data_IF_919141948025
#
_entry.id   IF_919141948025
#
_cell.length_a   1.000
_cell.length_b   1.000
_cell.length_c   1.000
_cell.angle_alpha   90.00
_cell.angle_beta   90.00
_cell.angle_gamma   90.00
#
_symmetry.space_group_name_H-M   'P 1'
#
loop_
_entity.id
_entity.type
_entity.pdbx_description
1 polymer ?
#
# COMPACT_ATOMS: atom_id res chain seq x y z
N UNK A 1 3.88 27.92 -15.26
CA UNK A 1 4.40 26.63 -14.80
C UNK A 1 3.46 25.65 -14.39
N UNK A 2 3.09 25.08 -15.39
CA UNK A 2 1.89 24.05 -15.38
C UNK A 2 2.52 22.51 -14.89
N UNK A 3 1.45 22.48 -13.33
CA UNK A 3 2.04 21.32 -12.65
C UNK A 3 1.79 20.63 -13.36
N UNK A 4 2.99 19.37 -13.29
CA UNK A 4 3.09 18.06 -14.35
C UNK A 4 2.11 16.79 -13.86
N UNK A 5 1.44 17.25 -12.40
CA UNK A 5 0.08 16.51 -11.96
C UNK A 5 -1.31 17.21 -12.78
N UNK A 6 -1.57 17.79 -14.15
CA UNK A 6 -2.61 17.87 -15.10
C UNK A 6 -3.31 16.26 -15.08
N UNK A 7 -3.86 16.02 -14.86
CA UNK A 7 -4.60 14.51 -14.63
C UNK A 7 -5.60 14.73 -15.25
N UNK A 8 -5.41 14.29 -16.90
CA UNK A 8 -6.30 14.07 -17.85
C UNK A 8 -7.50 13.26 -17.20
N UNK A 9 -8.86 13.51 -16.66
CA UNK A 9 -9.93 12.21 -15.87
C UNK A 9 -10.13 11.74 -17.16
N UNK A 10 -9.94 11.84 -18.17
CA UNK A 10 -10.81 11.23 -19.64
C UNK A 10 -10.25 10.25 -20.18
N UNK A 11 -8.84 9.92 -19.47
CA UNK A 11 -7.99 8.67 -20.01
C UNK A 11 -7.89 7.63 -18.92
N UNK A 12 -8.17 7.78 -17.80
CA UNK A 12 -7.57 7.08 -16.24
C UNK A 12 -9.18 6.20 -16.00
N UNK A 13 -8.99 4.88 -16.16
CA UNK A 13 -9.35 4.14 -14.98
C UNK A 13 -9.12 3.93 -13.95
N UNK A 14 -8.91 5.10 -13.42
CA UNK A 14 -8.27 4.83 -11.85
C UNK A 14 -8.63 4.18 -11.29
N UNK A 15 -7.79 3.39 -10.46
CA UNK A 15 -8.57 2.39 -9.33
C UNK A 15 -9.31 3.39 -8.07
N UNK A 16 -10.42 3.14 -8.48
CA UNK A 16 -11.15 3.56 -7.36
C UNK A 16 -11.65 2.70 -6.31
N UNK A 17 -10.96 2.84 -5.05
CA UNK A 17 -11.71 1.79 -3.86
C UNK A 17 -12.69 1.64 -3.82
N UNK A 18 -13.30 1.03 -4.14
CA UNK A 18 -14.86 0.59 -3.82
C UNK A 18 -15.46 0.91 -2.39
N UNK A 19 -14.72 0.11 -1.69
CA UNK A 19 -15.09 1.20 -0.30
C UNK A 19 -15.35 2.95 0.05
N UNK A 20 -14.37 3.59 -0.47
CA UNK A 20 -14.19 5.10 -0.79
C UNK A 20 -15.02 5.64 -1.35
N UNK A 21 -15.20 5.10 -2.53
CA UNK A 21 -16.50 4.83 -3.49
C UNK A 21 -17.91 4.65 -2.73
N UNK A 22 -18.20 3.94 -2.41
CA UNK A 22 -19.30 3.73 -1.31
C UNK A 22 -19.86 4.48 -0.62
N UNK A 23 -18.05 5.21 0.37
CA UNK A 23 -18.59 5.65 1.45
C UNK A 23 -19.06 7.50 0.95
N UNK A 24 -18.56 7.52 0.13
CA UNK A 24 -18.64 9.10 -0.64
C UNK A 24 -20.22 8.97 -1.51
N UNK A 25 -20.41 7.90 -1.72
CA UNK A 25 -21.87 7.43 -2.35
C UNK A 25 -23.44 8.03 -1.14
N UNK A 26 -22.45 7.57 0.48
CA UNK A 26 -23.30 7.70 1.50
C UNK A 26 -23.44 9.35 2.17
N UNK A 27 -22.28 10.20 1.52
CA UNK A 27 -22.10 11.28 2.13
C UNK A 27 -22.65 12.64 0.78
N UNK A 28 -22.77 11.94 -0.13
CA UNK A 28 -23.73 12.65 -1.64
C UNK A 28 -25.06 12.89 -1.18
N UNK A 29 -25.73 12.08 -0.57
CA UNK A 29 -26.79 12.22 -0.23
C UNK A 29 -27.23 13.56 0.53
N UNK A 30 -26.68 13.83 1.90
CA UNK A 30 -26.86 14.94 3.28
C UNK A 30 -26.50 15.99 2.09
N UNK A 31 -25.56 15.90 1.12
CA UNK A 31 -24.95 17.19 0.30
C UNK A 31 -25.94 17.45 -0.61
N UNK A 32 -26.88 16.40 -1.39
CA UNK A 32 -28.03 17.04 -1.59
C UNK A 32 -29.11 17.45 -1.27
N UNK A 33 -29.35 17.09 -0.20
CA UNK A 33 -30.90 17.45 0.75
C UNK A 33 -30.51 18.55 1.36
N UNK A 34 -29.55 19.47 1.84
CA UNK A 34 -28.86 20.03 2.56
C UNK A 34 -27.96 21.29 2.45
N UNK A 35 -27.25 21.18 1.02
CA UNK A 35 -26.81 22.13 0.33
C UNK A 35 -27.35 22.74 -0.36
N UNK A 36 -28.11 23.92 -0.40
CA UNK A 36 -28.73 24.73 -1.65
C UNK A 36 -27.06 25.68 -2.27
N UNK A 37 -27.21 26.02 -3.03
CA UNK A 37 -26.27 26.84 -3.96
C UNK A 37 -26.84 28.49 -3.56
N UNK A 38 -25.61 28.76 -2.87
CA UNK A 38 -25.87 30.49 -2.51
C UNK A 38 -26.32 31.28 -3.91
N UNK A 39 -27.14 31.87 -3.33
CA UNK A 39 -27.72 33.40 -4.47
C UNK A 39 -29.25 32.79 -5.20
N UNK A 40 -29.44 31.29 -4.62
CA UNK A 40 -30.46 30.89 -5.49
C UNK A 40 -32.02 31.80 -3.96
N UNK A 41 -32.46 32.31 -4.97
CA UNK A 41 -33.76 32.88 -4.41
C UNK A 41 -34.76 32.31 -3.52
N UNK A 42 -34.76 31.91 -1.87
CA UNK A 42 -35.12 30.78 -1.14
C UNK A 42 -35.26 31.22 0.07
N UNK A 43 -36.05 30.83 0.73
CA UNK A 43 -36.78 31.38 2.15
C UNK A 43 -35.02 31.29 3.03
N UNK A 44 -34.62 31.95 3.76
CA UNK A 44 -33.98 32.54 4.85
C UNK A 44 -33.56 31.44 6.22
N UNK A 45 -32.62 30.62 5.79
CA UNK A 45 -31.85 29.46 6.19
C UNK A 45 -30.37 29.92 6.07
N UNK A 46 -30.39 30.47 7.55
CA UNK A 46 -28.41 31.00 7.17
C UNK A 46 -27.87 29.85 6.83
N UNK A 47 -26.99 30.00 6.24
CA UNK A 47 -25.69 29.63 5.46
C UNK A 47 -25.11 28.64 6.72
N UNK A 48 -25.06 29.34 7.99
CA UNK A 48 -24.18 28.84 9.09
C UNK A 48 -24.97 27.00 9.51
N UNK A 49 -26.81 26.92 9.62
CA UNK A 49 -27.56 26.36 9.60
C UNK A 49 -27.19 25.43 8.96
N UNK A 50 -27.32 25.51 7.90
CA UNK A 50 -27.35 24.56 6.35
C UNK A 50 -25.79 23.74 6.92
N UNK A 51 -24.40 24.24 6.98
CA UNK A 51 -23.20 23.61 7.22
C UNK A 51 -23.47 22.64 8.63
N UNK A 52 -24.05 23.16 9.87
CA UNK A 52 -24.11 22.50 11.00
C UNK A 52 -25.02 21.38 10.31
N UNK A 53 -26.20 21.44 9.81
CA UNK A 53 -27.21 20.48 9.37
C UNK A 53 -26.07 19.24 8.33
N UNK A 54 -25.52 19.79 7.48
CA UNK A 54 -24.51 18.85 7.23
C UNK A 54 -23.29 17.92 7.65
N UNK A 55 -22.81 19.09 8.81
CA UNK A 55 -21.56 18.32 9.24
C UNK A 55 -22.48 17.75 10.24
N UNK A 56 -23.43 17.97 11.10
CA UNK A 56 -24.43 16.70 11.71
C UNK A 56 -24.63 14.94 11.00
N UNK A 57 -24.96 15.49 9.63
CA UNK A 57 -25.07 14.17 8.62
C UNK A 57 -24.21 13.45 8.49
N UNK A 58 -23.16 14.23 8.22
CA UNK A 58 -22.05 13.59 7.99
C UNK A 58 -21.28 12.53 9.24
N UNK A 59 -21.47 13.61 10.01
CA UNK A 59 -21.04 12.60 11.31
C UNK A 59 -21.54 11.63 11.27
N UNK A 60 -23.12 11.44 11.68
CA UNK A 60 -23.73 10.59 11.85
C UNK A 60 -23.77 9.40 10.86
N UNK A 61 -23.25 9.81 9.69
CA UNK A 61 -22.96 8.21 8.67
C UNK A 61 -21.61 7.82 9.40
N UNK A 62 -20.89 8.68 9.34
CA UNK A 62 -19.60 8.19 9.39
C UNK A 62 -19.76 7.17 11.02
N UNK A 63 -20.53 7.58 11.43
CA UNK A 63 -20.52 6.72 12.58
C UNK A 63 -21.02 5.33 12.54
N UNK A 64 -21.90 5.13 11.66
CA UNK A 64 -22.49 4.17 11.67
C UNK A 64 -21.97 3.43 10.48
N UNK A 65 -21.19 3.61 9.44
CA UNK A 65 -19.98 3.31 9.00
C UNK A 65 -18.96 2.33 10.08
N UNK A 66 -18.90 3.33 10.78
CA UNK A 66 -17.74 3.16 12.15
C UNK A 66 -18.27 1.79 12.91
N UNK A 67 -19.40 1.29 13.41
CA UNK A 67 -20.19 0.58 13.29
C UNK A 67 -20.65 -0.67 12.85
N UNK A 68 -20.99 -0.71 11.39
CA UNK A 68 -20.54 -1.62 10.52
C UNK A 68 -19.37 -2.12 9.94
N UNK A 69 -17.83 -1.41 10.07
CA UNK A 69 -16.74 -1.72 10.67
C UNK A 69 -16.49 -2.38 11.71
N UNK A 70 -17.11 -2.47 13.08
CA UNK A 70 -16.73 -3.03 13.83
C UNK A 70 -17.29 -4.33 13.92
N UNK A 71 -18.93 -4.53 13.52
CA UNK A 71 -19.45 -5.77 13.39
C UNK A 71 -18.52 -6.97 11.98
N UNK A 72 -18.19 -6.36 11.12
CA UNK A 72 -16.93 -6.74 10.25
C UNK A 72 -15.67 -7.50 10.82
N UNK A 73 -15.19 -6.56 11.53
CA UNK A 73 -13.58 -6.93 12.52
C UNK A 73 -14.63 -8.46 13.49
N UNK A 74 -15.13 -8.30 13.96
CA UNK A 74 -15.84 -9.14 15.25
C UNK A 74 -16.25 -10.55 14.15
N UNK A 75 -16.72 -10.62 12.91
CA UNK A 75 -17.14 -12.00 12.12
C UNK A 75 -15.74 -12.40 11.65
N UNK A 76 -14.82 -11.36 11.31
CA UNK A 76 -13.84 -11.75 10.44
C UNK A 76 -12.62 -12.71 11.64
N UNK A 77 -12.91 -12.54 12.61
CA UNK A 77 -11.98 -12.92 13.85
C UNK A 77 -12.36 -14.16 14.50
N UNK A 78 -14.03 -14.76 13.95
CA UNK A 78 -14.89 -15.78 14.08
C UNK A 78 -14.28 -16.96 13.20
N UNK A 79 -13.69 -17.97 13.69
CA UNK A 79 -13.67 -19.43 12.85
C UNK A 79 -14.69 -20.00 13.33
N UNK A 80 -15.51 -19.66 12.27
CA UNK A 80 -17.25 -20.65 11.68
C UNK A 80 -16.53 -21.65 10.79
N UNK A 81 -17.04 -22.78 10.95
CA UNK A 81 -16.91 -23.43 9.29
C UNK A 81 -18.01 -22.99 8.39
N UNK A 82 -18.84 -22.12 8.29
CA UNK A 82 -19.81 -21.09 7.51
C UNK A 82 -19.75 -20.09 7.92
N UNK A 83 -18.50 -19.10 7.35
CA UNK A 83 -18.88 -17.73 7.59
C UNK A 83 -19.79 -16.71 6.81
N UNK A 84 -20.35 -16.40 7.72
CA UNK A 84 -21.52 -15.29 7.60
C UNK A 84 -20.87 -13.64 7.14
N UNK A 85 -21.21 -13.28 5.95
CA UNK A 85 -20.58 -12.09 5.85
C UNK A 85 -21.30 -11.44 6.12
N UNK A 86 -20.77 -9.87 7.23
CA UNK A 86 -20.88 -8.87 7.78
C UNK A 86 -22.06 -8.28 6.81
N UNK A 87 -22.93 -7.40 7.69
CA UNK A 87 -23.56 -6.11 6.41
C UNK A 87 -22.24 -5.71 5.35
N UNK A 88 -21.65 -5.43 6.25
CA UNK A 88 -20.62 -4.54 5.40
C UNK A 88 -20.14 -5.05 4.20
N UNK A 89 -19.21 -6.37 4.37
CA UNK A 89 -18.81 -7.29 3.27
C UNK A 89 -19.79 -7.85 2.13
N UNK A 90 -21.26 -7.62 2.49
CA UNK A 90 -22.59 -8.37 2.24
C UNK A 90 -22.18 -6.74 0.75
N UNK A 91 -22.12 -5.61 1.16
CA UNK A 91 -22.37 -4.26 0.37
C UNK A 91 -21.31 -4.02 -0.47
N UNK A 92 -19.95 -4.32 -0.04
CA UNK A 92 -18.90 -3.81 -0.65
C UNK A 92 -17.72 -4.75 -0.12
N UNK A 93 -17.81 -6.53 -1.30
CA UNK A 93 -17.09 -7.81 -0.93
C UNK A 93 -15.18 -7.37 -1.01
N UNK A 94 -14.94 -6.13 -1.60
CA UNK A 94 -13.64 -5.89 -1.62
C UNK A 94 -13.03 -4.62 -0.77
N UNK A 95 -13.84 -4.46 0.61
CA UNK A 95 -13.43 -3.61 1.32
C UNK A 95 -12.08 -4.10 2.47
N UNK A 96 -11.85 -5.30 2.00
CA UNK A 96 -10.90 -6.05 2.46
C UNK A 96 -10.89 -6.28 4.26
N UNK A 97 -9.56 -6.90 5.03
CA UNK A 97 -10.03 -6.74 6.65
C UNK A 97 -9.43 -5.57 6.76
N UNK A 98 -10.33 -5.41 8.16
CA UNK A 98 -9.80 -4.26 9.11
C UNK A 98 -9.47 -4.53 10.34
N UNK A 99 -7.92 -4.21 10.26
CA UNK A 99 -7.20 -4.53 12.08
C UNK A 99 -7.52 -3.88 13.68
N UNK A 100 -7.43 -2.60 12.88
CA UNK A 100 -8.23 -1.33 14.13
C UNK A 100 -9.98 -1.38 13.77
N UNK A 101 -10.32 -0.86 15.12
CA UNK A 101 -11.55 -0.27 14.82
C UNK A 101 -11.15 1.81 14.48
N UNK A 102 -11.83 1.85 13.78
CA UNK A 102 -11.88 3.22 13.12
C UNK A 102 -13.29 3.86 13.43
N UNK A 103 -12.04 5.19 14.51
CA UNK A 103 -13.18 6.50 14.73
C UNK A 103 -13.70 6.99 14.02
N UNK A 104 -14.37 6.76 12.75
CA UNK A 104 -14.79 7.41 10.98
C UNK A 104 -15.58 8.70 12.18
N UNK A 105 -16.04 9.02 12.84
CA UNK A 105 -16.89 10.16 13.27
C UNK A 105 -16.15 11.23 13.36
N UNK A 106 -15.14 10.82 14.55
CA UNK A 106 -13.71 11.79 15.21
C UNK A 106 -12.96 12.29 13.98
N UNK A 107 -12.50 11.41 12.95
CA UNK A 107 -12.21 11.78 12.18
C UNK A 107 -12.58 12.36 11.13
N UNK A 108 -13.46 12.54 10.91
CA UNK A 108 -14.38 13.34 9.79
C UNK A 108 -14.92 15.05 10.45
N UNK A 109 -14.65 14.90 11.46
CA UNK A 109 -14.60 15.94 12.60
C UNK A 109 -13.57 16.65 12.87
N UNK A 110 -12.38 15.89 12.52
CA UNK A 110 -10.99 16.52 12.37
C UNK A 110 -10.70 17.09 10.85
N UNK A 111 -10.92 16.55 10.26
CA UNK A 111 -10.83 16.56 8.15
C UNK A 111 -11.50 18.00 8.58
N UNK A 112 -13.13 17.86 8.64
CA UNK A 112 -14.11 18.86 8.50
C UNK A 112 -13.39 20.17 8.91
N UNK A 113 -12.72 20.77 10.31
CA UNK A 113 -12.37 21.23 10.82
C UNK A 113 -11.09 21.95 10.29
N UNK A 114 -10.43 21.45 9.23
CA UNK A 114 -9.40 21.45 8.57
C UNK A 114 -9.75 22.35 6.61
N UNK A 115 -11.01 21.34 6.38
CA UNK A 115 -11.28 21.31 5.25
C UNK A 115 -12.73 21.93 4.77
N UNK A 116 -13.06 22.45 5.82
CA UNK A 116 -14.91 22.54 5.78
C UNK A 116 -15.37 22.28 4.55
N UNK A 117 -15.53 21.03 4.70
CA UNK A 117 -16.01 19.69 3.79
C UNK A 117 -17.86 19.72 3.96
N UNK A 118 -18.61 20.38 5.09
CA UNK A 118 -19.46 21.05 5.52
C UNK A 118 -20.37 22.13 5.18
N UNK A 119 -19.10 22.85 4.69
CA UNK A 119 -19.17 24.59 4.18
C UNK A 119 -19.50 24.55 2.74
N UNK A 120 -19.52 23.31 2.10
CA UNK A 120 -19.31 23.56 0.99
C UNK A 120 -20.59 23.53 0.12
N UNK A 121 -21.25 24.32 -1.01
CA UNK A 121 -22.26 24.19 -1.26
C UNK A 121 -22.68 23.63 -3.21
N UNK A 122 -21.68 23.57 -3.37
CA UNK A 122 -21.36 23.29 -5.04
C UNK A 122 -20.34 21.97 -5.64
N UNK A 123 -19.55 21.77 -4.16
CA UNK A 123 -19.02 20.23 -4.41
C UNK A 123 -19.01 19.79 -3.10
N UNK A 124 -20.03 18.47 -3.40
CA UNK A 124 -19.83 17.35 -2.75
C UNK A 124 -18.50 16.44 -1.97
N UNK A 125 -18.53 16.04 -0.74
CA UNK A 125 -17.32 15.45 -0.42
C UNK A 125 -16.73 14.35 -1.67
N UNK A 126 -15.07 14.89 -1.48
CA UNK A 126 -15.05 14.11 -2.96
C UNK A 126 -14.29 12.47 -2.10
N UNK A 127 -13.65 12.02 -3.71
CA UNK A 127 -12.93 10.88 -3.36
C UNK A 127 -11.87 10.83 -2.49
N UNK A 128 -10.85 11.95 -3.06
CA UNK A 128 -10.32 12.59 -1.49
C UNK A 128 -10.45 13.12 -0.15
N UNK A 129 -11.58 13.61 0.00
CA UNK A 129 -12.10 14.02 0.92
C UNK A 129 -12.20 12.84 2.24
N UNK A 130 -12.74 11.77 1.48
CA UNK A 130 -13.10 10.56 2.62
C UNK A 130 -11.45 9.61 2.71
N UNK A 131 -10.84 9.55 1.38
CA UNK A 131 -9.59 9.33 1.20
C UNK A 131 -8.69 9.36 2.81
N UNK A 132 -8.81 10.95 3.09
CA UNK A 132 -7.73 11.53 3.98
C UNK A 132 -8.79 11.56 5.48
N UNK A 133 -10.18 11.44 5.32
CA UNK A 133 -11.04 11.32 6.90
C UNK A 133 -10.69 9.60 7.17
N UNK A 134 -10.33 8.53 6.44
CA UNK A 134 -9.90 7.25 6.87
C UNK A 134 -8.52 7.35 6.59
N UNK A 135 -7.70 8.35 6.39
CA UNK A 135 -6.29 8.38 6.73
C UNK A 135 -6.38 8.70 8.53
N UNK A 136 -7.14 9.85 8.42
CA UNK A 136 -7.08 10.30 9.71
C UNK A 136 -7.55 9.24 10.72
N UNK A 137 -8.62 8.48 10.63
CA UNK A 137 -9.32 7.18 11.44
C UNK A 137 -8.10 6.37 11.54
N UNK A 138 -7.25 6.17 10.81
CA UNK A 138 -6.18 5.09 10.85
C UNK A 138 -5.28 5.65 11.38
N UNK A 139 -4.70 6.71 11.29
CA UNK A 139 -3.57 7.43 12.69
C UNK A 139 -4.21 7.16 13.88
N UNK A 140 -5.53 7.82 14.10
CA UNK A 140 -6.14 7.91 15.42
C UNK A 140 -6.00 6.23 16.07
N UNK A 141 -6.85 5.74 15.28
CA UNK A 141 -6.49 3.82 15.59
C UNK A 141 -5.41 3.21 16.23
N UNK A 142 -3.83 3.95 15.44
CA UNK A 142 -3.00 3.14 15.70
C UNK A 142 -2.18 3.64 16.59
N UNK A 143 -2.48 5.22 17.13
CA UNK A 143 -2.07 6.24 18.14
C UNK A 143 -2.74 5.55 19.16
N UNK A 144 -3.79 5.09 19.22
CA UNK A 144 -4.54 4.52 20.48
C UNK A 144 -4.21 3.34 20.57
N UNK A 145 -3.68 2.07 19.64
CA UNK A 145 -3.27 1.19 19.46
C UNK A 145 -1.64 0.85 19.63
N UNK A 146 -0.62 1.02 20.69
CA UNK A 146 0.62 1.16 20.18
C UNK A 146 1.24 0.68 19.01
N UNK A 147 1.25 1.78 18.12
CA UNK A 147 2.01 1.29 16.71
C UNK A 147 3.69 0.86 16.96
N UNK A 148 3.73 -0.10 16.58
CA UNK A 148 5.05 -0.78 16.59
C UNK A 148 6.05 -0.47 15.26
N UNK A 149 5.39 -1.00 14.04
CA UNK A 149 5.61 -0.73 12.68
C UNK A 149 5.17 0.34 11.97
N UNK A 150 6.17 1.32 11.43
CA UNK A 150 5.96 2.03 10.07
C UNK A 150 6.15 1.54 9.01
N UNK A 151 5.69 0.94 7.88
CA UNK A 151 6.29 0.81 6.53
C UNK A 151 6.03 1.82 5.54
N UNK A 152 7.05 2.14 4.96
CA UNK A 152 6.95 3.12 3.94
C UNK A 152 7.53 2.42 2.22
N UNK A 153 6.30 3.26 1.49
CA UNK A 153 7.12 2.36 -0.10
C UNK A 153 7.83 4.41 -0.23
N UNK A 154 8.70 3.67 -1.40
CA UNK A 154 9.87 4.83 -1.90
C UNK A 154 9.04 6.09 -2.60
N UNK A 155 8.58 5.63 -4.03
CA UNK A 155 8.31 6.84 -4.70
C UNK A 155 6.70 7.33 -4.90
N UNK A 156 6.95 8.48 -5.01
CA UNK A 156 5.64 9.25 -4.45
C UNK A 156 5.00 9.28 -2.98
N UNK A 157 5.69 8.40 -2.21
CA UNK A 157 5.43 8.12 -0.55
C UNK A 157 6.77 9.18 0.18
N UNK A 158 7.97 9.05 -0.02
CA UNK A 158 9.29 9.67 0.73
C UNK A 158 10.20 10.47 -0.29
N UNK A 159 10.06 10.29 -1.56
CA UNK A 159 10.41 11.31 -2.39
C UNK A 159 9.32 11.26 -3.65
N UNK A 160 10.33 12.79 -4.40
CA UNK A 160 9.16 12.27 -5.80
C UNK A 160 9.36 11.19 -6.75
N UNK A 161 9.06 10.80 -7.57
CA UNK A 161 9.08 9.95 -8.72
C UNK A 161 10.52 9.97 -9.53
N UNK A 162 11.41 9.25 -9.15
CA UNK A 162 12.60 9.09 -9.95
C UNK A 162 13.61 9.69 -8.36
N UNK A 163 13.13 10.04 -8.20
CA UNK A 163 14.29 11.00 -6.97
C UNK A 163 15.09 10.38 -5.96
N UNK A 164 15.33 11.08 -4.98
CA UNK A 164 16.39 10.34 -3.76
C UNK A 164 15.72 11.06 -2.66
N UNK A 165 15.50 10.25 -1.41
CA UNK A 165 15.15 11.09 0.21
C UNK A 165 16.35 11.67 0.09
N UNK A 166 16.67 13.03 -0.11
CA UNK A 166 17.41 14.10 0.63
C UNK A 166 17.46 14.62 1.98
N UNK A 167 18.47 14.26 2.52
CA UNK A 167 18.47 15.16 4.50
C UNK A 167 17.47 15.87 4.43
N UNK A 168 17.37 17.35 4.14
CA UNK A 168 16.94 18.03 3.78
C UNK A 168 14.79 17.93 4.06
N UNK A 169 14.62 16.70 3.71
CA UNK A 169 13.02 15.95 3.35
C UNK A 169 12.64 16.34 5.04
N UNK A 170 11.87 17.20 4.70
CA UNK A 170 11.12 17.02 6.36
C UNK A 170 10.12 16.02 7.04
N UNK A 171 10.32 14.56 5.88
CA UNK A 171 10.13 13.44 6.45
C UNK A 171 10.78 12.83 7.06
N UNK A 172 12.48 13.06 7.34
CA UNK A 172 13.52 12.60 8.04
C UNK A 172 13.83 12.58 9.08
N UNK A 173 13.19 13.64 9.80
CA UNK A 173 13.30 13.98 11.07
C UNK A 173 11.87 13.14 11.81
N UNK A 174 10.72 12.94 11.14
CA UNK A 174 9.60 12.11 11.40
C UNK A 174 9.63 10.57 11.47
N UNK A 175 10.60 10.22 10.47
CA UNK A 175 11.12 8.46 10.49
C UNK A 175 12.13 8.25 11.82
N UNK A 176 12.21 9.26 12.45
CA UNK A 176 13.58 9.28 13.70
C UNK A 176 13.30 9.53 14.71
N UNK A 177 11.84 9.38 15.13
CA UNK A 177 11.07 10.08 16.31
C UNK A 177 10.40 8.96 16.55
N UNK A 178 10.47 8.65 17.94
CA UNK A 178 9.22 7.30 18.32
C UNK A 178 10.18 6.50 18.27
N UNK A 179 10.24 5.37 19.43
CA UNK A 179 10.81 3.87 19.08
C UNK A 179 10.01 2.86 18.07
N UNK A 180 9.34 3.69 16.84
CA UNK A 180 9.15 2.58 16.39
C UNK A 180 9.95 2.19 15.42
N UNK A 181 9.81 0.73 14.84
CA UNK A 181 10.26 -0.04 13.68
C UNK A 181 9.83 0.61 12.05
N UNK A 182 10.79 1.22 11.29
CA UNK A 182 10.87 1.56 10.60
C UNK A 182 11.10 0.23 8.80
N UNK A 183 10.47 -0.24 8.08
CA UNK A 183 10.43 -0.90 7.10
C UNK A 183 10.62 0.25 5.83
N UNK A 184 11.50 -0.06 5.18
CA UNK A 184 10.90 1.07 3.64
C UNK A 184 10.89 -0.24 2.43
N UNK A 185 9.77 -0.54 1.86
CA UNK A 185 9.46 -1.77 1.38
C UNK A 185 9.24 -1.09 -0.38
N UNK A 186 9.89 -1.23 -1.08
CA UNK A 186 10.23 -0.48 -2.36
C UNK A 186 9.85 -1.70 -3.68
N UNK A 187 9.24 -0.97 -4.78
CA UNK A 187 9.79 -1.69 -5.60
C UNK A 187 10.81 -1.79 -6.51
N UNK A 188 11.80 -0.60 -6.37
CA UNK A 188 13.04 -1.23 -7.07
C UNK A 188 13.79 -2.20 -6.39
N UNK A 189 14.34 -2.80 -6.97
CA UNK A 189 14.90 -4.16 -6.91
C UNK A 189 16.55 -4.17 -7.32
N UNK A 190 17.14 -3.56 -6.08
CA UNK A 190 18.76 -3.76 -6.23
C UNK A 190 19.13 -4.97 -5.92
N UNK A 191 19.74 -5.54 -6.45
CA UNK A 191 20.93 -6.98 -5.76
C UNK A 191 21.74 -6.33 -4.54
N UNK A 192 22.51 -5.07 -4.92
CA UNK A 192 23.66 -4.83 -4.48
C UNK A 192 22.87 -3.47 -3.31
N UNK A 193 23.51 -3.09 -1.99
CA UNK A 193 23.57 -1.68 -1.10
C UNK A 193 23.72 -0.72 -1.86
N UNK A 194 24.63 -0.12 -2.62
CA UNK A 194 24.69 1.16 -2.80
C UNK A 194 23.45 1.70 -4.12
N UNK A 195 22.44 0.77 -4.76
CA UNK A 195 21.30 1.01 -5.33
C UNK A 195 20.01 1.46 -4.62
N UNK A 196 20.30 1.14 -3.30
CA UNK A 196 19.23 1.38 -1.95
C UNK A 196 20.33 2.53 -1.35
N UNK A 197 21.41 2.62 -1.12
CA UNK A 197 21.95 4.55 -0.91
C UNK A 197 21.46 5.23 -1.71
N UNK A 198 21.81 5.42 -3.13
CA UNK A 198 21.50 6.37 -3.96
C UNK A 198 20.03 7.13 -3.67
N UNK A 199 19.11 5.82 -3.40
CA UNK A 199 17.73 6.49 -3.48
C UNK A 199 17.54 6.86 -2.26
N UNK A 200 18.19 6.41 -0.93
CA UNK A 200 17.81 6.53 0.48
C UNK A 200 19.02 7.55 1.54
N UNK A 201 20.29 8.05 0.17
CA UNK A 201 21.43 8.32 1.68
C UNK A 201 21.12 9.40 2.66
N UNK A 202 19.95 9.98 2.38
CA UNK A 202 19.44 11.57 3.12
C UNK A 202 19.21 10.94 4.62
N UNK A 203 18.33 9.51 4.48
CA UNK A 203 17.97 9.21 5.65
C UNK A 203 18.51 8.18 6.05
N UNK A 204 19.89 7.63 5.47
CA UNK A 204 21.01 6.93 6.27
C UNK A 204 22.11 7.47 7.08
N UNK A 205 22.12 8.48 6.48
CA UNK A 205 23.40 9.81 6.80
C UNK A 205 22.58 10.43 8.20
N UNK A 206 21.74 10.31 7.98
CA UNK A 206 21.10 11.21 9.30
C UNK A 206 20.65 10.47 10.50
N UNK A 207 20.52 8.87 10.24
CA UNK A 207 20.68 7.91 11.08
C UNK A 207 21.90 7.67 11.35
N UNK A 208 23.14 7.99 10.97
CA UNK A 208 24.12 7.51 11.15
C UNK A 208 24.89 8.80 11.79
N UNK A 209 25.10 10.00 11.20
CA UNK A 209 25.17 11.04 12.32
C UNK A 209 24.15 11.11 13.38
N UNK A 210 23.18 10.80 13.44
CA UNK A 210 22.33 11.09 14.69
C UNK A 210 22.67 10.63 16.68
N UNK A 211 23.02 11.84 17.06
CA UNK A 211 22.98 11.69 18.56
C UNK A 211 22.04 11.35 19.53
N UNK A 212 20.83 11.40 18.99
CA UNK A 212 19.22 11.26 19.48
C UNK A 212 19.35 9.86 19.65
N UNK A 213 19.41 8.83 18.74
CA UNK A 213 19.14 7.65 18.48
C UNK A 213 20.21 6.82 19.46
N UNK A 214 20.08 6.06 20.19
CA UNK A 214 20.64 4.80 20.84
C UNK A 214 21.56 3.85 19.90
N UNK A 215 22.41 2.74 19.86
CA UNK A 215 22.86 1.76 18.82
C UNK A 215 21.61 0.90 18.56
N UNK A 216 20.70 0.78 19.64
CA UNK A 216 19.30 -0.52 19.42
C UNK A 216 18.33 0.41 18.44
N UNK A 217 17.89 2.03 18.61
CA UNK A 217 17.07 2.23 17.83
C UNK A 217 17.71 2.66 16.25
N UNK A 218 18.93 2.84 16.07
CA UNK A 218 19.29 2.40 14.93
C UNK A 218 19.27 1.45 13.77
N UNK A 219 19.22 0.17 14.85
CA UNK A 219 18.89 -1.00 14.03
C UNK A 219 17.32 -0.85 13.90
N UNK A 220 16.15 -0.40 14.12
CA UNK A 220 14.92 -0.14 13.70
C UNK A 220 14.97 0.15 12.57
N UNK A 221 15.72 0.17 11.71
CA UNK A 221 15.22 0.48 9.99
C UNK A 221 16.01 -0.93 9.00
N UNK A 222 14.90 -1.04 8.42
CA UNK A 222 15.90 -2.07 7.16
C UNK A 222 14.90 -1.46 6.04
N UNK A 223 15.36 -1.98 4.89
CA UNK A 223 14.70 -2.21 3.26
C UNK A 223 14.52 -3.25 3.21
N UNK A 224 13.16 -3.24 2.77
CA UNK A 224 12.62 -4.17 1.88
C UNK A 224 12.78 -4.16 0.55
N UNK A 225 13.33 -4.30 -0.78
CA UNK A 225 13.21 -4.11 -1.86
C UNK A 225 13.50 -5.34 -3.18
N UNK A 226 12.38 -4.58 -4.29
CA UNK A 226 11.87 -5.71 -5.05
C UNK A 226 10.38 -6.02 -4.54
N UNK A 227 9.81 -5.49 -4.24
CA UNK A 227 8.52 -5.76 -3.21
C UNK A 227 8.73 -6.67 -2.23
N UNK A 228 9.21 -7.79 -2.15
CA UNK A 228 9.56 -8.57 -1.65
C UNK A 228 10.69 -9.82 -1.27
N UNK A 229 12.31 -9.26 -2.40
CA UNK A 229 13.30 -9.96 -2.91
C UNK A 229 14.51 -10.11 -1.87
N UNK A 230 14.70 -8.67 -1.65
CA UNK A 230 15.79 -8.44 -1.05
C UNK A 230 15.96 -7.56 0.42
N UNK A 231 16.10 -8.10 1.59
CA UNK A 231 16.72 -7.39 2.80
C UNK A 231 17.03 -7.15 3.22
N UNK A 232 17.39 -5.93 3.35
CA UNK A 232 19.15 -5.12 3.98
C UNK A 232 18.54 -4.25 5.48
N UNK A 233 19.36 -4.72 6.25
CA UNK A 233 19.32 -3.86 7.74
C UNK A 233 20.35 -3.02 7.87
N UNK A 234 20.25 -1.88 8.73
CA UNK A 234 20.97 -0.29 8.53
C UNK A 234 22.81 -1.35 9.25
N UNK A 235 23.90 -0.74 8.89
CA UNK A 235 24.90 -1.24 9.23
C UNK A 235 25.80 0.10 9.17
N UNK A 236 26.15 0.67 10.44
CA UNK A 236 27.17 1.58 10.68
C UNK A 236 28.20 1.18 10.39
N UNK A 237 29.31 -0.09 9.98
CA UNK A 237 29.95 -0.08 9.77
C UNK A 237 30.34 -0.06 7.97
N UNK A 238 29.38 -0.56 7.17
CA UNK A 238 28.93 -0.34 6.21
C UNK A 238 28.81 0.66 5.22
N UNK A 239 29.73 0.55 3.70
CA UNK A 239 30.10 1.63 2.99
C UNK A 239 28.87 2.34 2.75
N UNK A 240 27.69 1.68 2.51
CA UNK A 240 26.87 1.93 2.45
C UNK A 240 25.38 2.40 3.61
N UNK A 241 25.90 2.19 4.68
CA UNK A 241 24.88 2.46 6.02
C UNK A 241 24.30 0.97 5.80
N UNK A 242 24.55 -0.01 5.17
CA UNK A 242 22.92 -1.00 4.67
C UNK A 242 23.85 -2.48 4.33
N UNK A 243 24.08 -3.83 5.42
CA UNK A 243 24.09 -4.82 4.82
C UNK A 243 22.68 -5.85 4.44
N UNK A 244 23.53 -6.46 3.45
CA UNK A 244 22.58 -7.65 3.05
C UNK A 244 22.17 -8.34 4.07
N UNK A 245 20.73 -9.36 3.96
CA UNK A 245 20.19 -10.40 5.25
C UNK A 245 20.40 -11.28 4.04
N UNK A 246 20.66 -12.31 4.56
CA UNK A 246 20.78 -13.96 3.51
C UNK A 246 18.97 -14.03 3.70
N UNK A 247 18.63 -14.74 2.41
CA UNK A 247 17.06 -14.88 2.12
C UNK A 247 16.66 -15.88 3.37
N UNK A 248 17.29 -16.70 3.69
CA UNK A 248 17.19 -18.02 4.32
C UNK A 248 16.72 -17.60 5.62
N UNK A 249 17.15 -16.50 6.16
CA UNK A 249 16.76 -15.59 7.36
C UNK A 249 15.60 -14.73 7.60
N UNK A 250 14.89 -14.92 6.52
CA UNK A 250 14.13 -13.82 7.00
C UNK A 250 12.62 -14.25 5.76
N UNK A 251 12.75 -14.72 4.94
CA UNK A 251 11.78 -15.56 4.21
C UNK A 251 10.94 -16.47 5.27
N UNK A 252 9.56 -15.83 4.95
CA UNK A 252 8.73 -15.88 5.88
C UNK A 252 8.09 -17.43 5.58
N UNK A 253 7.13 -18.37 6.72
CA UNK A 253 7.04 -19.89 6.01
C UNK A 253 6.53 -20.21 4.77
N UNK A 254 5.45 -19.39 4.48
CA UNK A 254 5.02 -20.08 2.99
C UNK A 254 5.68 -19.32 1.78
N UNK A 255 6.87 -17.66 2.07
CA UNK A 255 7.58 -17.56 0.98
C UNK A 255 8.59 -18.69 0.89
N UNK A 256 9.11 -19.82 2.11
CA UNK A 256 9.90 -20.29 2.05
C UNK A 256 9.63 -21.90 1.39
N UNK A 257 8.32 -21.96 1.10
CA UNK A 257 7.34 -22.85 0.48
C UNK A 257 7.28 -23.05 -0.77
N UNK A 258 7.58 -21.73 -1.66
CA UNK A 258 7.40 -21.62 -3.25
C UNK A 258 8.60 -22.24 -3.69
N UNK A 259 8.12 -23.17 -4.87
CA UNK A 259 9.14 -24.20 -5.87
C UNK A 259 10.05 -23.25 -6.50
N UNK A 260 11.06 -23.33 -6.29
CA UNK A 260 12.33 -22.43 -7.79
C UNK A 260 12.06 -22.92 -8.78
N UNK A 261 11.39 -24.45 -9.14
CA UNK A 261 11.27 -24.30 -10.37
C UNK A 261 9.45 -23.85 -10.96
N UNK A 262 8.39 -23.54 -10.03
CA UNK A 262 7.35 -22.49 -10.34
C UNK A 262 7.80 -21.38 -10.63
N UNK A 263 8.68 -20.49 -9.61
CA UNK A 263 8.61 -19.25 -9.68
C UNK A 263 9.99 -18.89 -11.33
N UNK A 264 10.93 -19.62 -11.26
CA UNK A 264 11.43 -19.85 -12.86
C UNK A 264 10.34 -20.06 -14.12
N UNK A 265 9.53 -21.07 -13.88
CA UNK A 265 8.32 -21.42 -14.85
C UNK A 265 7.52 -19.87 -14.87
N UNK A 266 7.20 -19.20 -14.02
CA UNK A 266 6.71 -18.26 -14.08
C UNK A 266 7.16 -16.70 -14.89
N UNK A 267 8.29 -16.55 -14.18
CA UNK A 267 9.38 -15.91 -15.07
C UNK A 267 9.24 -16.14 -16.48
N UNK A 268 9.66 -17.03 -16.64
CA UNK A 268 9.73 -17.73 -18.22
C UNK A 268 8.41 -17.22 -18.94
N UNK A 269 7.31 -17.47 -18.45
CA UNK A 269 6.33 -16.88 -19.56
C UNK A 269 5.86 -15.05 -19.60
N UNK A 270 6.37 -14.59 -18.12
CA UNK A 270 6.85 -13.19 -17.94
C UNK A 270 7.68 -12.42 -18.81
N UNK A 271 8.88 -13.39 -19.31
CA UNK A 271 9.91 -12.82 -20.18
C UNK A 271 9.58 -13.14 -21.32
N UNK A 272 8.77 -14.05 -21.79
CA UNK A 272 8.48 -14.44 -23.46
C UNK A 272 7.43 -13.06 -23.51
N UNK A 273 6.35 -12.85 -22.51
CA UNK A 273 5.33 -11.68 -22.36
C UNK A 273 6.03 -10.50 -22.59
N UNK A 274 6.90 -9.73 -22.28
CA UNK A 274 8.02 -8.85 -22.35
C UNK A 274 8.56 -8.63 -23.91
N UNK A 275 9.23 -9.93 -23.95
CA UNK A 275 9.50 -9.60 -25.28
C UNK A 275 8.50 -9.74 -26.80
N UNK A 276 7.64 -10.05 -26.35
CA UNK A 276 6.40 -9.95 -27.41
C UNK A 276 5.89 -8.39 -27.74
N UNK A 277 5.73 -8.13 -26.05
CA UNK A 277 5.60 -6.51 -26.26
C UNK A 277 6.10 -5.16 -26.58
N UNK A 278 7.58 -5.93 -26.73
CA UNK A 278 9.00 -4.67 -26.76
C UNK A 278 9.00 -5.48 -28.64
N UNK A 279 8.92 -6.09 -29.19
CA UNK A 279 8.94 -6.68 -30.35
C UNK A 279 7.36 -5.80 -31.23
N UNK A 280 5.98 -6.12 -30.43
CA UNK A 280 4.62 -5.58 -31.22
C UNK A 280 5.03 -3.77 -30.55
N UNK A 281 5.48 -3.74 -30.05
CA UNK A 281 4.90 -1.77 -30.08
C UNK A 281 6.41 -1.33 -30.45
N UNK A 282 7.33 -2.09 -30.65
CA UNK A 282 8.82 -1.64 -31.15
C UNK A 282 9.27 -0.64 -30.12
N UNK A 283 9.29 -1.17 -28.79
CA UNK A 283 9.89 -0.62 -27.75
C UNK A 283 11.52 -0.43 -27.87
N UNK A 284 11.44 1.19 -27.62
CA UNK A 284 13.27 1.36 -27.06
C UNK A 284 13.69 0.76 -26.16
N UNK A 285 13.53 -0.53 -25.83
CA UNK A 285 13.85 -1.29 -24.50
C UNK A 285 14.68 -2.60 -24.65
N UNK A 286 15.24 -2.71 -23.67
CA UNK A 286 15.58 -4.22 -23.22
C UNK A 286 15.52 -4.93 -22.16
N UNK A 287 15.86 -6.43 -22.40
CA UNK A 287 15.28 -6.83 -21.04
C UNK A 287 16.43 -7.10 -20.02
N UNK A 288 15.63 -7.43 -19.20
CA UNK A 288 16.21 -7.88 -18.05
C UNK A 288 15.94 -8.54 -16.72
N UNK A 289 16.66 -9.41 -16.92
CA UNK A 289 16.24 -10.59 -15.85
C UNK A 289 17.01 -11.17 -14.94
N UNK A 290 16.67 -11.42 -13.53
CA UNK A 290 16.78 -11.19 -12.08
C UNK A 290 16.76 -12.42 -11.53
N UNK A 291 16.64 -13.29 -10.36
CA UNK A 291 16.52 -14.31 -9.71
C UNK A 291 15.46 -14.29 -9.54
N UNK A 292 14.64 -13.31 -8.84
CA UNK A 292 12.98 -13.44 -8.66
C UNK A 292 12.30 -12.09 -9.62
N UNK A 293 12.72 -11.35 -10.61
CA UNK A 293 12.21 -10.90 -11.15
C UNK A 293 12.38 -10.59 -12.47
N UNK A 294 11.83 -10.12 -13.75
CA UNK A 294 12.30 -9.93 -14.75
C UNK A 294 11.41 -8.79 -15.50
N UNK A 295 11.69 -7.90 -16.42
CA UNK A 295 11.65 -6.44 -16.50
C UNK A 295 11.97 -5.92 -18.13
N UNK A 296 11.48 -5.28 -18.04
CA UNK A 296 12.12 -3.85 -19.37
C UNK A 296 12.57 -2.87 -19.34
N UNK A 297 14.10 -2.45 -19.54
CA UNK A 297 14.31 -1.05 -19.53
C UNK A 297 14.28 -0.23 -20.34
N UNK A 298 14.38 1.16 -20.60
CA UNK A 298 15.07 1.98 -21.69
C UNK A 298 16.34 1.65 -22.42
N UNK A 299 16.36 1.55 -23.68
CA UNK A 299 17.71 1.45 -24.20
C UNK A 299 17.80 1.99 -25.66
N UNK A 300 18.66 3.42 -25.76
CA UNK A 300 19.81 4.17 -25.15
C UNK A 300 18.43 4.40 -23.48
N UNK A 301 19.77 4.25 -22.07
CA UNK A 301 18.99 4.89 -20.63
C UNK A 301 18.73 6.16 -21.00
N UNK A 302 18.54 6.99 -21.82
CA UNK A 302 18.56 8.31 -21.93
C UNK A 302 16.90 8.78 -22.43
N UNK A 303 16.41 7.39 -22.82
CA UNK A 303 15.22 7.07 -23.86
C UNK A 303 14.15 7.11 -22.86
N UNK A 304 12.81 8.12 -22.64
CA UNK A 304 11.83 7.67 -22.26
C UNK A 304 10.48 6.77 -22.89
N UNK A 305 10.17 5.41 -22.57
CA UNK A 305 9.12 5.16 -23.17
C UNK A 305 7.87 6.11 -22.73
N UNK A 306 7.02 5.87 -23.80
CA UNK A 306 5.50 6.72 -23.67
C UNK A 306 4.73 5.81 -22.66
N UNK A 307 4.76 6.47 -21.69
CA UNK A 307 3.64 5.89 -20.48
C UNK A 307 2.60 4.88 -20.83
N UNK A 308 1.98 5.51 -21.80
CA UNK A 308 0.79 4.38 -22.15
C UNK A 308 1.55 3.08 -22.79
N UNK A 309 2.20 2.85 -23.30
CA UNK A 309 3.27 2.09 -24.15
C UNK A 309 3.42 0.93 -22.60
N UNK A 310 3.86 1.67 -21.16
CA UNK A 310 4.30 0.94 -20.16
C UNK A 310 3.03 -0.02 -19.62
N UNK A 311 2.29 1.06 -19.74
CA UNK A 311 1.03 0.44 -18.64
C UNK A 311 0.18 -0.83 -19.40
N UNK A 312 0.02 -0.43 -21.37
CA UNK A 312 -0.13 -1.51 -21.85
C UNK A 312 0.37 -3.11 -21.72
N UNK A 313 1.84 -2.54 -21.79
CA UNK A 313 3.00 -3.77 -21.64
C UNK A 313 2.30 -4.32 -20.17
N UNK A 314 2.41 -3.97 -19.03
CA UNK A 314 2.04 -4.21 -17.77
C UNK A 314 0.32 -5.22 -17.80
N UNK A 315 -0.21 -4.46 -18.62
CA UNK A 315 -1.70 -4.93 -18.48
C UNK A 315 -1.56 -6.76 -19.14
N UNK A 316 -0.99 -6.43 -20.37
CA UNK A 316 -0.65 -7.60 -21.30
C UNK A 316 0.06 -8.45 -20.44
N UNK A 317 1.27 -8.37 -19.72
CA UNK A 317 1.80 -9.58 -19.06
C UNK A 317 1.08 -9.76 -17.96
N UNK A 318 0.28 -8.77 -17.30
CA UNK A 318 -0.42 -9.61 -16.17
C UNK A 318 -1.67 -10.69 -16.75
N UNK A 319 -1.93 -10.04 -17.50
CA UNK A 319 -3.41 -11.28 -18.00
C UNK A 319 -2.85 -12.69 -18.47
N UNK A 320 -1.52 -12.45 -19.17
CA UNK A 320 -0.67 -13.88 -19.74
C UNK A 320 -1.05 -14.28 -18.55
N UNK A 321 0.12 -14.27 -17.57
CA UNK A 321 0.55 -14.48 -16.04
C UNK A 321 -1.08 -15.06 -15.41
N UNK A 322 -1.90 -14.03 -15.70
CA UNK A 322 -2.73 -14.64 -14.81
C UNK A 322 -3.76 -16.04 -15.43
N UNK A 323 -3.97 -15.66 -16.96
CA UNK A 323 -4.73 -17.23 -17.75
C UNK A 323 -3.45 -17.78 -17.64
N UNK A 324 -2.31 -18.09 -17.52
CA UNK A 324 -1.42 -19.43 -17.49
C UNK A 324 -1.40 -19.69 -16.29
N UNK A 325 -1.32 -19.30 -14.95
CA UNK A 325 -1.75 -19.66 -14.17
C UNK A 325 -3.02 -20.23 -13.44
N UNK A 326 -4.15 -20.29 -14.41
CA UNK A 326 -5.42 -20.89 -14.43
C UNK A 326 -5.16 -22.25 -15.31
N UNK A 327 -4.42 -22.09 -16.18
CA UNK A 327 -4.41 -23.39 -17.16
C UNK A 327 -3.66 -24.55 -16.44
N UNK A 328 -2.40 -23.65 -15.84
CA UNK A 328 -1.82 -24.70 -14.79
C UNK A 328 -2.09 -25.52 -13.93
N UNK A 329 -3.77 -24.10 -13.17
CA UNK A 329 -4.09 -24.92 -11.61
C UNK A 329 -5.78 -25.91 -12.75
N UNK A 330 -6.04 -25.78 -13.69
CA UNK A 330 -6.73 -26.69 -14.24
C UNK A 330 -6.34 -28.04 -14.99
N UNK A 331 -5.22 -28.12 -15.22
CA UNK A 331 -4.25 -29.25 -15.74
C UNK A 331 -3.81 -29.85 -14.02
N UNK A 332 -3.53 -28.89 -13.41
CA UNK A 332 -3.35 -29.70 -11.90
C UNK A 332 -4.39 -30.12 -11.48
N UNK A 333 -5.66 -30.02 -11.51
CA UNK A 333 -6.61 -30.49 -10.89
C UNK A 333 -7.31 -31.56 -11.64
N UNK A 334 -7.52 -31.80 -13.14
CA UNK A 334 -7.22 -33.02 -13.97
C UNK A 334 -6.77 -33.80 -13.64
N UNK A 335 -5.04 -33.41 -13.38
CA UNK A 335 -4.21 -34.74 -13.13
C UNK A 335 -4.52 -35.04 -11.88
N UNK A 336 -5.06 -34.48 -11.12
CA UNK A 336 -5.43 -34.80 -9.59
C UNK A 336 -6.77 -35.45 -9.59
N UNK A 337 -7.65 -35.30 -10.59
CA UNK A 337 -8.83 -36.04 -10.12
C UNK A 337 -8.61 -37.79 -11.46
N UNK A 338 -7.73 -37.44 -12.25
CA UNK A 338 -7.12 -38.67 -12.62
C UNK A 338 -6.32 -39.61 -11.54
N UNK A 339 -6.10 -39.08 -10.52
CA UNK A 339 -5.54 -39.92 -9.39
C UNK A 339 -5.74 -40.48 -8.43
N UNK A 340 -7.45 -40.14 -8.07
CA UNK A 340 -8.38 -40.21 -7.20
C UNK A 340 -8.66 -41.93 -7.68
N UNK A 341 -7.60 -42.54 -7.60
CA UNK A 341 -8.01 -44.17 -7.28
C UNK A 341 -7.37 -44.70 -6.13
N UNK A 342 -6.97 -44.20 -4.87
CA UNK A 342 -6.53 -44.48 -3.82
C UNK A 342 -6.26 -43.44 -2.85
N UNK A 343 -7.07 -43.66 -1.88
CA UNK A 343 -7.00 -43.30 -0.53
C UNK A 343 -7.43 -41.92 -0.26
N UNK A 344 -8.42 -41.77 1.28
CA UNK A 344 -8.69 -40.22 1.46
C UNK A 344 -7.83 -39.84 2.69
N UNK A 345 -7.49 -38.54 2.26
CA UNK A 345 -6.88 -37.34 3.09
C UNK A 345 -7.64 -36.10 2.75
N UNK A 346 -8.32 -35.01 4.44
CA UNK A 346 -9.09 -34.36 4.13
C UNK A 346 -8.27 -33.12 2.97
N UNK A 347 -8.88 -31.88 2.82
CA UNK A 347 -8.98 -30.88 1.95
C UNK A 347 -7.94 -30.27 2.87
N UNK A 348 -6.54 -30.78 1.98
CA UNK A 348 -5.58 -29.81 2.48
C UNK A 348 -5.69 -28.54 1.98
N UNK A 349 -4.70 -27.14 2.23
CA UNK A 349 -4.35 -26.07 1.90
C UNK A 349 -4.52 -26.07 0.18
N UNK A 350 -5.47 -25.91 -0.95
CA UNK A 350 -5.01 -25.29 -2.53
C UNK A 350 -3.56 -25.34 -2.38
N UNK A 351 -2.95 -25.25 -3.71
CA UNK A 351 -1.82 -25.11 -4.36
C UNK A 351 -1.79 -24.09 -4.60
N UNK A 352 -1.80 -22.77 -3.91
CA UNK A 352 -1.72 -20.53 -4.87
C UNK A 352 -0.65 -21.31 -5.75
N UNK A 353 -0.58 -20.50 -6.86
CA UNK A 353 0.34 -20.26 -7.51
C UNK A 353 1.22 -19.40 -6.68
N UNK A 354 2.51 -19.52 -7.77
CA UNK A 354 3.61 -18.29 -6.84
C UNK A 354 2.89 -16.81 -7.27
N UNK A 355 2.99 -16.07 -5.91
CA UNK A 355 2.68 -14.50 -6.21
C UNK A 355 3.39 -13.89 -7.05
N UNK A 356 2.93 -12.89 -7.85
CA UNK A 356 3.78 -11.88 -8.53
C UNK A 356 2.65 -10.64 -8.75
N UNK A 357 3.25 -9.60 -8.75
CA UNK A 357 3.09 -7.99 -8.87
C UNK A 357 3.67 -7.81 -10.16
N UNK A 358 3.17 -7.34 -11.47
CA UNK A 358 3.60 -6.86 -13.03
C UNK A 358 3.42 -5.45 -12.30
N UNK A 359 4.29 -4.17 -12.82
CA UNK A 359 4.08 -2.99 -12.67
C UNK A 359 4.82 -2.15 -13.05
N UNK A 360 4.00 -0.68 -13.17
CA UNK A 360 4.85 0.07 -14.07
C UNK A 360 5.88 1.19 -13.54
N UNK A 361 7.12 1.06 -13.73
CA UNK A 361 8.35 2.05 -12.16
C UNK A 361 8.35 3.43 -13.57
N UNK A 362 7.45 3.99 -13.97
CA UNK A 362 7.46 5.03 -14.47
C UNK A 362 8.51 5.18 -16.35
N UNK A 363 9.50 4.60 -15.94
CA UNK A 363 10.49 4.62 -16.88
C UNK A 363 10.50 3.15 -17.42
N UNK A 364 10.03 2.26 -16.99
CA UNK A 364 10.56 1.03 -16.83
C UNK A 364 8.96 -0.19 -16.61
N UNK A 365 9.23 -1.38 -17.09
CA UNK A 365 8.00 -2.21 -15.96
C UNK A 365 8.87 -3.57 -15.70
N UNK A 366 8.62 -3.94 -14.81
CA UNK A 366 9.14 -4.94 -13.90
C UNK A 366 7.78 -6.11 -13.85
N UNK A 367 7.93 -7.60 -13.47
CA UNK A 367 7.18 -8.61 -12.78
C UNK A 367 8.37 -9.09 -12.12
N UNK A 368 7.85 -8.65 -10.28
CA UNK A 368 7.92 -9.56 -9.62
C UNK A 368 7.80 -10.35 -8.95
N UNK A 369 8.00 -11.30 -8.16
CA UNK A 369 8.10 -12.78 -7.27
C UNK A 369 7.45 -11.86 -6.05
N UNK A 370 6.53 -12.25 -5.37
CA UNK A 370 5.61 -11.28 -4.51
C UNK A 370 5.13 -10.21 -4.93
N UNK A 371 4.82 -9.50 -3.87
CA UNK A 371 4.07 -8.38 -3.74
C UNK A 371 3.85 -7.40 -2.38
N UNK A 372 4.35 -6.14 -2.35
CA UNK A 372 4.30 -5.46 -0.71
C UNK A 372 3.67 -5.95 0.16
N UNK A 373 2.45 -6.64 0.43
CA UNK A 373 1.98 -7.38 1.15
C UNK A 373 3.16 -8.49 2.22
N UNK A 374 3.37 -8.84 0.52
CA UNK A 374 4.70 -10.00 1.48
C UNK A 374 5.77 -9.24 2.09
N UNK A 375 6.58 -7.93 1.58
CA UNK A 375 7.08 -6.69 2.10
C UNK A 375 7.26 -6.68 3.26
N UNK A 376 5.63 -6.30 3.52
CA UNK A 376 5.42 -5.67 4.78
C UNK A 376 5.17 -7.25 6.23
N UNK A 377 4.87 -8.14 5.77
CA UNK A 377 4.54 -9.12 6.39
C UNK A 377 6.03 -10.03 6.56
N UNK A 378 7.37 -9.43 6.03
CA UNK A 378 8.60 -10.01 6.26
C UNK A 378 9.17 -9.20 7.04
N UNK A 379 9.20 -7.23 7.45
CA UNK A 379 9.28 -6.41 8.33
C UNK A 379 8.46 -6.92 9.45
N UNK A 380 7.26 -6.98 9.77
CA UNK A 380 6.34 -7.74 10.61
C UNK A 380 7.27 -9.03 11.41
N UNK A 381 7.52 -9.87 10.81
CA UNK A 381 7.72 -11.15 11.24
C UNK A 381 9.36 -10.73 11.49
N UNK A 382 10.14 -9.90 10.76
CA UNK A 382 11.77 -9.49 11.32
C UNK A 382 12.10 -9.00 12.28
N UNK A 383 11.26 -7.70 12.50
CA UNK A 383 11.53 -6.91 14.07
C UNK A 383 10.93 -7.96 15.00
N UNK A 384 9.42 -8.67 14.60
CA UNK A 384 8.68 -9.55 15.92
C UNK A 384 9.59 -10.36 16.43
N UNK A 385 10.53 -11.41 15.52
CA UNK A 385 11.66 -12.07 16.00
C UNK A 385 13.00 -11.22 16.94
N UNK A 386 13.44 -9.95 16.05
CA UNK A 386 14.82 -9.49 17.32
C UNK A 386 14.27 -9.14 18.38
N UNK A 387 12.92 -9.06 18.85
CA UNK A 387 12.36 -8.95 20.09
C UNK A 387 12.40 -9.71 21.04
N UNK A 388 13.27 -10.79 21.62
CA UNK A 388 13.21 -11.21 22.36
C UNK A 388 12.63 -12.57 22.07
N UNK A 389 11.77 -13.38 20.74
CA UNK A 389 11.26 -14.31 20.79
C UNK A 389 9.84 -14.27 20.81
N UNK A 390 9.42 -12.94 20.75
CA UNK A 390 7.97 -12.01 20.40
C UNK A 390 7.06 -13.03 18.81
N UNK A 391 6.03 -12.62 19.27
CA UNK A 391 5.73 -13.04 17.74
C UNK A 391 5.34 -11.93 16.63
N UNK A 392 5.15 -12.08 15.22
CA UNK A 392 5.08 -11.40 14.67
C UNK A 392 4.34 -10.09 14.61
N UNK A 393 4.69 -9.00 14.31
CA UNK A 393 4.33 -7.61 15.00
C UNK A 393 2.61 -7.98 13.72
N UNK A 394 1.84 -7.71 14.88
CA UNK A 394 0.67 -7.79 13.92
C UNK A 394 0.06 -6.74 13.44
N UNK A 395 -0.98 -6.94 12.34
CA UNK A 395 -1.33 -5.94 11.24
C UNK A 395 -1.68 -4.71 12.31
N UNK A 396 -2.45 -5.12 13.13
CA UNK A 396 -3.36 -4.16 14.05
C UNK A 396 -2.41 -2.72 15.14
N UNK A 397 -0.54 -3.45 14.58
CA UNK A 397 0.19 -2.35 15.06
C UNK A 397 0.99 -2.22 14.13
N UNK A 398 0.77 -2.39 12.85
CA UNK A 398 1.26 -1.67 11.61
C UNK A 398 0.74 -0.59 11.07
N UNK A 399 1.04 0.49 10.35
CA UNK A 399 0.83 1.30 9.62
C UNK A 399 1.44 1.11 8.19
N UNK A 400 1.38 0.77 7.04
CA UNK A 400 1.87 1.05 5.83
C UNK A 400 1.33 2.34 5.14
N UNK A 401 2.61 3.50 4.75
CA UNK A 401 2.16 4.14 4.22
C UNK A 401 2.75 4.49 2.17
N UNK A 402 1.68 4.65 1.71
CA UNK A 402 2.05 4.21 0.09
C UNK A 402 1.18 4.82 -0.80
N UNK A 403 1.10 4.91 -2.43
CA UNK A 403 0.61 5.50 -3.17
C UNK A 403 -0.64 4.57 -3.47
N UNK A 404 -1.86 4.29 -3.93
CA UNK A 404 -2.47 3.32 -4.24
C UNK A 404 -3.29 3.47 -5.26
N UNK A 405 -2.79 5.03 -6.09
CA UNK A 405 -2.99 5.66 -7.24
C UNK A 405 -3.03 5.11 -8.67
N UNK A 406 -1.37 4.35 -8.51
CA UNK A 406 -0.96 4.14 -9.61
C UNK A 406 -1.99 2.73 -9.91
N UNK A 407 -2.55 2.69 -11.23
CA UNK A 407 -3.53 1.78 -11.34
C UNK A 407 -2.98 0.11 -12.28
N UNK A 408 -1.66 0.41 -12.78
CA UNK A 408 -0.94 -0.67 -13.03
C UNK A 408 -0.20 -1.65 -12.28
N UNK A 409 -0.12 -2.69 -11.54
CA UNK A 409 0.72 -2.81 -10.71
C UNK A 409 0.22 -2.75 -9.02
N UNK A 410 -0.79 -1.62 -8.86
CA UNK A 410 -1.19 -2.36 -7.64
C UNK A 410 -0.71 -2.66 -6.21
N UNK A 411 0.74 -2.16 -6.27
CA UNK A 411 1.03 -3.08 -4.95
C UNK A 411 1.47 -2.30 -3.39
N UNK A 412 1.00 -1.33 -3.39
CA UNK A 412 0.86 -0.33 -2.04
C UNK A 412 -1.12 -0.94 -1.73
N UNK A 413 -2.05 -1.31 -2.37
CA UNK A 413 -3.30 -1.75 -2.11
C UNK A 413 -2.86 -3.02 -1.41
N UNK A 414 -2.04 -3.82 -2.19
CA UNK A 414 -2.12 -5.18 -1.43
C UNK A 414 -1.38 -5.49 0.14
N UNK A 415 -0.54 -4.33 0.51
CA UNK A 415 -0.02 -4.25 1.85
C UNK A 415 -1.39 -3.97 3.06
N UNK A 416 -2.69 -3.63 2.43
CA UNK A 416 -3.86 -3.68 3.25
C UNK A 416 -4.90 -4.81 3.77
N UNK A 417 -3.91 -5.83 3.02
CA UNK A 417 -4.30 -7.24 3.66
C UNK A 417 -3.30 -7.75 4.46
N UNK A 418 -2.49 -7.51 5.04
CA UNK A 418 -1.81 -8.03 6.25
C UNK A 418 -1.29 -6.74 7.16
N UNK A 419 -1.44 -5.37 7.08
CA UNK A 419 -2.09 -4.36 8.15
C UNK A 419 -2.50 -2.77 7.54
N UNK A 420 -2.49 -2.10 8.51
CA UNK A 420 -3.12 -0.99 8.35
C UNK A 420 -2.53 0.26 7.57
N UNK A 421 -3.08 0.65 7.00
CA UNK A 421 -3.07 1.45 6.06
C UNK A 421 -3.37 3.23 5.40
N UNK A 422 -2.13 4.01 5.28
CA UNK A 422 -2.60 5.54 4.59
C UNK A 422 -2.64 5.42 3.32
N UNK A 423 -3.19 5.70 2.69
CA UNK A 423 -3.11 6.25 1.72
C UNK A 423 -2.75 7.41 1.04
N UNK A 424 -1.53 8.18 0.90
CA UNK A 424 -1.19 9.22 0.26
C UNK A 424 -1.13 9.59 -1.00
N UNK A 425 -1.06 10.54 -1.77
CA UNK A 425 -0.93 10.85 -3.33
C UNK A 425 0.30 11.79 -3.21
N UNK A 426 1.38 12.11 -2.51
CA UNK A 426 2.86 12.75 -2.65
C UNK A 426 3.55 12.67 -1.03
N UNK A 427 4.71 13.16 -1.78
CA UNK A 427 5.50 13.24 0.00
C UNK A 427 5.25 14.12 0.97
N UNK A 428 4.07 15.09 0.31
CA UNK A 428 3.49 16.44 1.29
C UNK A 428 2.30 15.96 1.74
N UNK A 429 1.68 15.04 1.39
CA UNK A 429 0.81 14.46 2.11
C UNK A 429 1.28 13.38 3.42
N UNK A 430 2.34 12.35 2.96
CA UNK A 430 2.79 12.09 3.61
C UNK A 430 3.87 12.91 5.52
N UNK A 431 4.28 13.83 5.36
CA UNK A 431 4.58 14.59 5.42
C UNK A 431 3.59 15.44 6.57
N UNK A 432 2.09 15.84 6.27
CA UNK A 432 1.11 16.08 6.68
C UNK A 432 0.17 15.24 7.93
N UNK A 433 0.60 14.06 7.23
CA UNK A 433 0.05 12.40 8.14
C UNK A 433 0.97 12.59 9.13
N UNK A 434 2.13 12.61 9.05
CA UNK A 434 3.39 12.15 9.85
C UNK A 434 3.41 13.34 10.93
N UNK A 435 2.74 14.70 10.80
CA UNK A 435 2.68 15.75 11.45
C UNK A 435 1.38 15.41 12.60
N UNK A 436 0.23 14.98 12.17
CA UNK A 436 -1.08 14.54 12.57
C UNK A 436 -0.58 13.09 13.41
N UNK A 437 -0.09 12.15 13.03
CA UNK A 437 0.48 11.51 14.20
C UNK A 437 1.34 11.92 15.30
N UNK A 438 2.25 12.56 15.29
CA UNK A 438 3.04 12.89 16.05
C UNK A 438 2.03 13.83 17.07
N UNK A 439 1.41 14.65 16.70
CA UNK A 439 0.50 16.03 17.27
C UNK A 439 -0.70 14.90 18.48
N UNK A 440 -0.85 13.76 17.76
CA UNK A 440 -2.17 12.60 18.24
C UNK A 440 -1.44 12.02 19.36
N UNK A 441 0.00 11.95 19.05
CA UNK A 441 0.85 10.88 20.24
C UNK A 441 1.24 12.00 21.36
N UNK A 442 1.12 13.14 21.37
CA UNK A 442 1.98 13.97 22.39
C UNK A 442 0.84 14.36 22.95
N UNK A 443 -0.32 14.67 22.47
CA UNK A 443 -2.06 15.05 23.06
C UNK A 443 -1.98 13.77 23.90
N UNK A 444 -1.44 12.61 23.98
CA UNK A 444 -1.70 11.43 24.89
C UNK A 444 -0.76 11.56 26.11
N UNK A 445 0.54 12.09 25.87
CA UNK A 445 1.50 12.23 26.58
C UNK A 445 0.90 13.33 28.04
N UNK A 446 0.31 14.29 27.56
CA UNK A 446 0.29 15.43 28.13
C UNK A 446 -1.04 15.31 28.89
#
# INVERSE_FOLDING_TARGET
MTTRYRVEYALKTHRRDQFIEWVKGLLAVPFVLYSQPTGVVGDGTSIAKMSEEAHRRYAEIMRDVEVMIDDHIARQNQDSPIPIPSKLGMLVPTAGPFFTRLPLEAAFKYQDRKRYISCRRYVAPSFNDVRLILNSAQIMAVTNGTLQLATFDGDVTLYEDGQNLEASSPIVPHLMRNNIKIGIVTAAGYTTADGYYGRLHGLLETVAASTELDPVQKQNLVIMGGEANYLFEYSQSSPHRLAPVPRAQWLTPEMASWSEADITALLDVAETALRDCVRSMNLPARLIRKDRAVGIIPDPPHIQIARESLEETVLVVQRILELSSLGLREQAAAAAASKVCAASAGPGPSKRGVPFCAFNGGRDVFVDIGDKSWGVAVCQQWFGRRDAGAAAIGGENTLHVGDQFLSAGSNDFKARSVGTTAWIASPSETVELLDELADLTQKKLA
#
